data_IF_812346508800
#
_entry.id   IF_812346508800
#
_cell.length_a   1.000
_cell.length_b   1.000
_cell.length_c   1.000
_cell.angle_alpha   90.00
_cell.angle_beta   90.00
_cell.angle_gamma   90.00
#
_symmetry.space_group_name_H-M   'P 1'
#
loop_
_entity.id
_entity.type
_entity.pdbx_description
1 polymer ?
#
# COMPACT_ATOMS: atom_id res chain seq x y z
N UNK A 1 -0.57 -2.59 12.88
CA UNK A 1 -1.45 -1.36 13.27
C UNK A 1 -1.03 -0.85 11.16
N UNK A 2 -2.03 -0.34 10.68
CA UNK A 2 -1.61 -0.12 9.25
C UNK A 2 -1.55 1.23 9.24
N UNK A 3 -1.36 2.60 8.36
CA UNK A 3 -1.11 4.03 8.32
C UNK A 3 -2.70 5.26 8.44
N UNK A 4 -3.87 3.95 8.42
CA UNK A 4 -4.98 4.21 8.16
C UNK A 4 -5.44 4.59 9.69
N UNK A 5 -5.42 3.15 9.76
CA UNK A 5 -5.82 2.95 11.59
C UNK A 5 -5.16 3.64 12.34
N UNK A 6 -3.60 3.45 12.34
CA UNK A 6 -2.87 4.96 13.02
C UNK A 6 -3.43 6.10 12.66
N UNK A 7 -3.85 6.49 11.73
CA UNK A 7 -4.37 8.05 11.42
C UNK A 7 -5.54 8.24 12.54
N UNK A 8 -6.46 7.45 12.29
CA UNK A 8 -7.26 7.24 13.27
C UNK A 8 -6.94 7.15 15.23
N UNK A 9 -6.37 6.39 15.47
CA UNK A 9 -5.54 6.66 16.61
C UNK A 9 -4.79 8.05 16.66
N UNK A 10 -4.47 8.84 15.95
CA UNK A 10 -3.72 9.63 15.97
C UNK A 10 -5.19 10.91 16.69
N UNK A 11 -6.37 10.73 15.86
CA UNK A 11 -7.20 11.23 15.74
C UNK A 11 -8.25 10.97 17.23
N UNK A 12 -8.03 9.59 17.70
CA UNK A 12 -8.75 9.52 18.88
C UNK A 12 -7.85 10.39 20.21
N UNK A 13 -6.30 10.33 20.12
CA UNK A 13 -5.52 10.70 20.75
C UNK A 13 -5.88 12.38 21.05
N UNK A 14 -6.24 13.06 20.01
CA UNK A 14 -6.41 14.56 19.83
C UNK A 14 -8.04 14.60 19.99
N UNK A 15 -8.65 14.04 20.21
CA UNK A 15 -10.35 14.19 20.67
C UNK A 15 -10.19 13.67 22.11
N UNK A 16 -9.38 12.46 22.73
CA UNK A 16 -8.88 12.65 23.69
C UNK A 16 -9.12 13.50 24.29
N UNK A 17 -7.65 14.59 23.92
CA UNK A 17 -6.90 15.62 24.69
C UNK A 17 -7.79 16.72 24.72
N UNK A 18 -8.65 16.58 24.08
CA UNK A 18 -10.00 18.03 23.95
C UNK A 18 -11.37 17.45 24.75
N UNK A 19 -11.18 16.55 24.74
CA UNK A 19 -12.35 16.33 26.00
C UNK A 19 -11.78 16.38 27.36
N UNK A 20 -10.47 15.82 28.01
CA UNK A 20 -10.15 16.02 29.19
C UNK A 20 -9.52 17.53 29.22
N UNK A 21 -10.01 18.51 28.27
CA UNK A 21 -9.28 19.79 28.83
C UNK A 21 -8.04 19.99 28.16
N UNK A 22 -7.41 19.25 28.08
CA UNK A 22 -5.59 19.69 27.82
C UNK A 22 -5.31 20.22 26.62
N UNK A 23 -6.57 19.95 25.25
CA UNK A 23 -6.48 21.21 24.42
C UNK A 23 -7.38 21.41 23.92
N UNK A 24 -7.60 22.77 23.49
CA UNK A 24 -8.52 23.30 22.92
C UNK A 24 -7.96 23.83 21.46
N UNK A 25 -8.26 22.54 20.35
CA UNK A 25 -8.49 22.77 19.37
C UNK A 25 -9.86 21.79 18.58
N UNK A 26 -10.50 22.53 17.67
CA UNK A 26 -11.02 21.73 16.95
C UNK A 26 -10.60 20.50 15.97
N UNK A 27 -11.26 19.09 17.03
CA UNK A 27 -10.42 17.89 16.14
C UNK A 27 -10.41 17.53 14.47
N UNK A 28 -9.19 17.61 13.87
CA UNK A 28 -9.04 17.76 12.12
C UNK A 28 -9.83 16.43 11.69
N UNK A 29 -10.57 16.68 10.73
CA UNK A 29 -10.89 15.37 10.03
C UNK A 29 -9.83 14.42 9.10
N UNK A 30 -8.85 14.67 9.55
CA UNK A 30 -7.56 13.78 8.98
C UNK A 30 -6.66 13.72 9.86
N UNK A 31 -5.59 12.86 10.24
CA UNK A 31 -4.32 13.14 10.58
C UNK A 31 -3.21 12.12 9.24
N UNK A 32 -2.17 13.25 8.86
CA UNK A 32 -0.89 12.85 7.81
C UNK A 32 -0.17 11.92 8.52
N UNK A 33 -0.20 10.57 8.46
CA UNK A 33 0.82 9.64 8.98
C UNK A 33 2.09 9.09 7.64
N UNK A 34 2.75 9.17 7.96
CA UNK A 34 4.18 9.06 7.08
C UNK A 34 5.08 8.21 7.18
N UNK A 35 5.96 7.74 6.21
CA UNK A 35 7.29 6.85 6.95
C UNK A 35 8.07 8.48 7.60
N UNK A 36 8.75 7.81 8.04
CA UNK A 36 9.57 9.20 9.02
C UNK A 36 10.43 9.49 7.93
N UNK A 37 11.18 10.95 8.24
CA UNK A 37 11.94 11.79 7.25
C UNK A 37 13.30 11.37 7.77
N UNK A 38 14.32 11.67 7.37
CA UNK A 38 15.64 11.41 7.22
C UNK A 38 15.89 12.00 8.45
N UNK A 39 16.41 11.24 9.60
CA UNK A 39 16.86 11.41 10.56
C UNK A 39 15.84 11.35 11.64
N UNK A 40 14.43 10.42 10.87
CA UNK A 40 13.13 10.08 12.07
C UNK A 40 13.51 8.20 12.34
N UNK A 41 13.31 8.23 13.25
CA UNK A 41 13.49 6.70 13.94
C UNK A 41 11.59 6.17 14.19
N UNK A 42 11.47 4.84 13.71
CA UNK A 42 10.34 4.25 14.40
C UNK A 42 9.74 3.92 12.49
N UNK A 43 8.32 3.44 13.21
CA UNK A 43 7.82 2.69 12.03
C UNK A 43 6.89 4.14 10.98
N UNK A 44 6.34 5.33 11.43
CA UNK A 44 5.56 6.05 10.57
C UNK A 44 5.79 7.05 11.81
N UNK A 45 5.62 8.54 10.80
CA UNK A 45 5.69 9.92 11.80
C UNK A 45 4.79 10.33 11.25
N UNK A 46 3.88 11.46 12.53
CA UNK A 46 3.24 12.58 12.09
C UNK A 46 3.55 13.98 12.48
N UNK A 47 2.97 14.93 11.77
CA UNK A 47 3.27 16.17 12.06
C UNK A 47 1.99 17.07 12.56
N UNK A 48 1.10 16.11 13.71
CA UNK A 48 -0.31 16.63 14.17
C UNK A 48 -0.04 17.64 15.20
N UNK A 49 1.24 17.39 15.78
CA UNK A 49 1.09 18.68 17.06
C UNK A 49 1.45 19.59 16.08
N UNK A 50 2.47 19.76 15.17
CA UNK A 50 2.72 21.24 14.39
C UNK A 50 1.86 21.60 13.69
N UNK A 51 0.67 20.72 13.43
CA UNK A 51 -0.62 21.98 12.71
C UNK A 51 -1.57 22.13 14.02
N UNK A 52 -2.08 21.20 15.28
CA UNK A 52 -2.43 21.93 16.26
C UNK A 52 -2.35 22.95 17.36
N UNK A 53 -0.53 23.18 17.24
CA UNK A 53 -0.34 24.03 17.90
C UNK A 53 -0.46 25.71 18.22
N UNK A 54 -0.46 25.99 16.75
CA UNK A 54 -1.05 27.30 16.77
C UNK A 54 -2.70 27.91 16.98
N UNK A 55 -3.56 26.75 16.86
CA UNK A 55 -4.92 26.69 17.42
C UNK A 55 -4.96 26.27 19.19
N UNK A 56 -4.12 25.43 19.54
CA UNK A 56 -3.55 25.41 20.96
C UNK A 56 -3.34 26.00 21.81
N UNK A 57 -2.71 27.43 20.67
CA UNK A 57 -2.12 28.63 21.84
C UNK A 57 -0.57 27.88 22.19
N UNK A 58 -0.24 26.73 21.95
CA UNK A 58 0.63 25.98 22.59
C UNK A 58 2.48 25.76 21.72
N UNK A 59 3.40 25.78 22.49
CA UNK A 59 4.80 24.96 21.69
C UNK A 59 4.15 24.20 21.11
N UNK A 60 4.54 23.47 19.48
CA UNK A 60 4.36 22.24 19.36
C UNK A 60 5.00 21.06 19.76
N UNK A 61 6.28 21.10 20.48
CA UNK A 61 6.46 19.94 21.19
C UNK A 61 5.31 19.67 22.32
N UNK A 62 5.01 20.51 23.37
CA UNK A 62 3.98 20.31 24.81
C UNK A 62 2.91 19.94 23.42
N UNK A 63 2.48 20.32 22.59
CA UNK A 63 1.09 19.38 21.96
C UNK A 63 1.79 18.14 22.01
N UNK A 64 2.55 17.93 21.23
CA UNK A 64 3.54 16.29 20.77
C UNK A 64 3.76 15.24 22.21
N UNK A 65 4.10 15.96 23.11
CA UNK A 65 4.07 15.62 24.51
C UNK A 65 2.43 15.16 25.17
N UNK A 66 1.47 15.76 25.25
CA UNK A 66 0.26 15.59 25.33
C UNK A 66 0.07 14.29 24.63
N UNK A 67 -0.16 14.32 23.29
CA UNK A 67 -0.47 13.50 22.41
C UNK A 67 0.46 11.92 22.54
N UNK A 68 1.68 12.41 22.75
CA UNK A 68 2.67 11.24 22.69
C UNK A 68 1.55 10.00 23.98
N UNK A 69 1.57 10.60 25.51
CA UNK A 69 1.17 9.89 26.22
C UNK A 69 0.15 9.32 25.81
N UNK A 70 -0.66 9.66 25.49
CA UNK A 70 -2.16 9.12 24.96
C UNK A 70 -2.05 7.74 23.75
N UNK A 71 -0.75 8.10 22.72
CA UNK A 71 -0.64 6.92 21.92
C UNK A 71 0.35 6.03 22.29
N UNK A 72 1.34 6.39 23.72
CA UNK A 72 1.69 4.96 24.16
C UNK A 72 0.66 4.28 24.60
N UNK A 73 -0.37 4.54 25.74
CA UNK A 73 -1.26 3.72 25.76
C UNK A 73 -2.32 3.39 24.60
N UNK A 74 -2.15 3.13 23.36
CA UNK A 74 -3.11 2.77 22.35
C UNK A 74 -3.01 1.24 22.02
N UNK A 75 -3.32 0.74 21.84
CA UNK A 75 -2.90 -0.86 21.38
C UNK A 75 -2.31 -0.85 19.96
N UNK A 76 -1.40 -1.31 20.16
CA UNK A 76 -0.40 -1.56 18.93
C UNK A 76 0.45 -0.75 18.45
N UNK A 77 0.86 0.10 19.48
CA UNK A 77 1.77 1.05 19.75
C UNK A 77 2.99 0.42 20.93
N UNK A 78 4.26 1.15 20.21
CA UNK A 78 4.89 -0.08 21.33
C UNK A 78 5.86 1.47 22.05
N UNK A 79 5.63 2.05 21.27
CA UNK A 79 6.65 3.58 21.81
C UNK A 79 6.27 4.52 20.95
N UNK A 80 6.51 6.17 21.50
CA UNK A 80 6.43 7.19 20.27
C UNK A 80 7.49 8.44 20.93
N UNK A 81 7.88 8.33 19.78
CA UNK A 81 9.49 9.88 20.13
C UNK A 81 8.67 10.84 19.46
N UNK A 82 9.10 12.23 20.44
CA UNK A 82 8.72 13.43 19.87
C UNK A 82 10.31 13.95 19.89
N UNK A 83 10.72 14.11 18.23
CA UNK A 83 11.33 14.70 17.56
C UNK A 83 11.36 16.30 17.00
N UNK A 84 12.44 16.61 17.07
CA UNK A 84 12.51 17.84 16.47
C UNK A 84 11.35 19.23 16.81
N UNK A 85 10.55 20.03 16.24
CA UNK A 85 10.10 21.22 16.76
C UNK A 85 8.80 20.58 17.13
N UNK A 86 8.28 19.06 16.67
CA UNK A 86 7.13 18.24 17.75
C UNK A 86 6.36 17.02 16.82
N UNK A 87 7.65 16.73 16.18
CA UNK A 87 7.19 15.14 15.21
C UNK A 87 6.66 14.08 16.42
N UNK A 88 5.97 13.27 16.09
CA UNK A 88 5.63 12.28 16.76
C UNK A 88 6.15 11.00 15.65
N UNK A 89 7.41 10.25 16.30
CA UNK A 89 8.08 9.15 15.54
C UNK A 89 7.37 7.90 16.34
N UNK A 90 6.21 6.56 15.66
CA UNK A 90 5.09 6.04 16.10
C UNK A 90 6.41 4.80 15.82
N UNK A 91 6.73 3.65 17.34
CA UNK A 91 7.07 2.51 16.91
C UNK A 91 5.62 1.63 17.19
N UNK A 92 5.19 0.76 16.56
CA UNK A 92 4.91 -0.38 16.28
C UNK A 92 4.92 -1.07 17.41
N UNK A 93 4.30 -2.67 18.18
CA UNK A 93 4.45 -3.33 18.78
C UNK A 93 4.17 -4.21 17.45
N UNK A 94 5.93 -5.15 17.44
CA UNK A 94 6.05 -5.68 16.36
C UNK A 94 5.26 -7.27 16.12
N UNK A 95 4.90 -7.98 16.98
CA UNK A 95 4.79 -8.98 16.78
C UNK A 95 3.59 -9.22 16.99
N UNK A 96 2.28 -8.51 17.65
CA UNK A 96 1.03 -8.41 17.57
C UNK A 96 0.18 -7.51 16.12
N UNK A 97 1.25 -6.81 15.88
CA UNK A 97 0.74 -6.07 14.48
C UNK A 97 1.29 -6.30 13.34
N UNK A 98 2.10 -7.60 13.19
CA UNK A 98 2.33 -8.01 12.02
C UNK A 98 1.40 -9.27 12.20
N UNK A 99 0.38 -9.65 13.07
CA UNK A 99 -0.04 -11.08 12.84
C UNK A 99 -1.54 -10.80 12.70
N UNK A 100 -1.70 -9.29 13.24
CA UNK A 100 -3.15 -8.81 12.70
C UNK A 100 -3.22 -8.18 11.03
N UNK A 101 -2.32 -7.77 10.82
CA UNK A 101 -1.83 -7.43 9.48
C UNK A 101 -2.23 -8.55 7.99
N UNK A 102 -1.33 -9.87 8.51
CA UNK A 102 -1.43 -11.03 8.02
C UNK A 102 -2.74 -11.46 7.87
N UNK A 103 -3.34 -11.43 9.35
CA UNK A 103 -4.61 -12.39 9.45
C UNK A 103 -5.75 -11.22 8.34
N UNK A 104 -6.12 -9.94 8.52
CA UNK A 104 -6.84 -9.08 7.85
C UNK A 104 -6.46 -9.51 6.35
N UNK A 105 -5.45 -9.17 5.85
CA UNK A 105 -5.35 -9.62 4.70
C UNK A 105 -5.54 -10.85 4.01
N UNK A 106 -5.34 -11.77 4.81
CA UNK A 106 -5.68 -13.27 4.32
C UNK A 106 -7.66 -13.12 4.56
N UNK A 107 -8.18 -12.66 5.63
CA UNK A 107 -9.33 -12.74 6.06
C UNK A 107 -10.08 -12.20 4.62
N UNK A 108 -9.75 -10.09 4.64
CA UNK A 108 -10.29 -9.79 3.34
C UNK A 108 -9.72 -10.06 1.74
N UNK A 109 -9.00 -11.70 1.85
CA UNK A 109 -8.59 -11.98 0.06
C UNK A 109 -8.58 -10.63 -0.53
N UNK A 110 -8.62 -10.87 -1.88
CA UNK A 110 -8.30 -9.97 -3.29
C UNK A 110 -9.54 -8.40 -2.52
N UNK A 111 -10.62 -8.25 -1.67
CA UNK A 111 -10.88 -7.14 -0.92
C UNK A 111 -10.01 -6.38 -0.52
N UNK A 112 -8.54 -6.83 0.18
CA UNK A 112 -7.96 -5.72 1.64
C UNK A 112 -7.58 -5.01 0.73
N UNK A 113 -7.44 -3.39 1.22
CA UNK A 113 -7.76 -2.61 1.11
C UNK A 113 -8.63 -2.17 0.36
N UNK A 114 -9.86 -2.16 -0.04
CA UNK A 114 -11.00 -2.04 -0.09
C UNK A 114 -11.99 -1.05 0.76
N UNK A 115 -12.79 -0.12 0.19
CA UNK A 115 -12.80 1.22 1.51
C UNK A 115 -14.19 1.40 1.02
N UNK A 116 -15.16 2.79 1.08
CA UNK A 116 -15.99 3.23 1.24
C UNK A 116 -15.41 4.96 0.77
N UNK A 117 -14.31 4.93 0.43
CA UNK A 117 -13.88 6.91 0.92
C UNK A 117 -14.56 7.71 0.13
N UNK A 118 -14.38 7.14 -1.50
CA UNK A 118 -15.06 7.36 -2.84
C UNK A 118 -16.39 7.32 -2.51
N UNK A 119 -17.12 6.97 -1.86
CA UNK A 119 -18.90 6.37 -2.07
C UNK A 119 -19.51 8.09 -1.77
N UNK A 120 -20.03 7.82 -2.81
CA UNK A 120 -21.31 9.33 -3.40
C UNK A 120 -22.06 8.65 -4.09
N UNK A 121 -23.24 9.90 -3.80
CA UNK A 121 -24.53 9.43 -4.73
C UNK A 121 -24.39 9.61 -6.52
N UNK A 122 -23.45 10.51 -6.49
CA UNK A 122 -23.11 11.18 -8.14
C UNK A 122 -21.44 10.13 -8.43
N UNK A 123 -21.73 9.53 -9.45
CA UNK A 123 -20.75 8.71 -10.03
C UNK A 123 -19.77 10.13 -10.52
N UNK A 124 -18.50 9.46 -10.72
CA UNK A 124 -17.29 10.54 -11.21
C UNK A 124 -17.14 10.32 -12.59
N UNK A 125 -17.60 11.31 -13.32
CA UNK A 125 -17.78 11.50 -14.66
C UNK A 125 -15.83 11.48 -14.65
N UNK A 126 -15.24 10.38 -16.19
CA UNK A 126 -14.29 10.99 -16.57
C UNK A 126 -14.34 10.76 -18.30
N UNK A 127 -13.70 12.06 -18.26
CA UNK A 127 -13.98 12.34 -19.65
C UNK A 127 -12.66 12.34 -20.31
N UNK A 128 -12.66 11.41 -21.12
CA UNK A 128 -11.59 10.94 -22.21
C UNK A 128 -11.30 11.55 -23.46
N UNK A 129 -9.98 11.64 -23.97
CA UNK A 129 -9.92 11.84 -25.90
C UNK A 129 -9.71 10.75 -26.38
N UNK A 130 -10.08 10.74 -27.13
CA UNK A 130 -9.87 9.05 -27.83
C UNK A 130 -7.87 8.90 -28.26
N UNK A 131 -7.80 8.64 -27.73
CA UNK A 131 -5.99 7.68 -26.78
C UNK A 131 -6.22 6.72 -26.46
N UNK A 132 -5.50 5.83 -26.78
CA UNK A 132 -5.45 4.24 -26.32
C UNK A 132 -4.39 4.68 -24.96
N UNK A 133 -3.49 5.13 -24.80
CA UNK A 133 -3.18 5.09 -23.22
C UNK A 133 -4.25 6.13 -22.26
N UNK A 134 -5.58 6.75 -22.91
CA UNK A 134 -6.35 7.20 -21.99
C UNK A 134 -7.95 6.61 -21.50
N UNK A 135 -7.62 5.53 -22.98
CA UNK A 135 -9.06 4.65 -22.65
C UNK A 135 -8.33 3.39 -21.64
N UNK A 136 -7.04 3.52 -21.34
CA UNK A 136 -6.25 2.34 -20.61
C UNK A 136 -6.50 2.45 -19.33
N UNK A 137 -5.86 4.00 -18.71
CA UNK A 137 -5.84 4.80 -17.75
C UNK A 137 -7.32 4.82 -17.12
N UNK A 138 -8.32 5.22 -17.95
CA UNK A 138 -9.96 5.37 -17.68
C UNK A 138 -10.34 3.71 -17.12
N UNK A 139 -10.03 3.27 -17.51
CA UNK A 139 -10.38 1.47 -17.57
C UNK A 139 -10.25 1.21 -16.07
N UNK A 140 -8.79 1.39 -15.85
CA UNK A 140 -7.90 0.82 -14.22
C UNK A 140 -8.63 1.57 -13.65
N UNK A 141 -8.45 3.00 -13.70
CA UNK A 141 -9.83 3.61 -12.84
C UNK A 141 -10.78 3.61 -12.64
N UNK A 142 -11.67 3.05 -13.49
CA UNK A 142 -12.92 2.21 -13.21
C UNK A 142 -12.96 1.46 -12.11
N UNK A 143 -11.63 0.62 -12.60
CA UNK A 143 -11.57 -0.88 -10.95
C UNK A 143 -11.18 -0.07 -9.94
N UNK A 144 -10.17 0.94 -9.63
CA UNK A 144 -9.50 1.51 -8.62
C UNK A 144 -10.58 2.10 -7.96
N UNK A 145 -11.28 2.98 -8.49
CA UNK A 145 -12.27 4.08 -7.86
C UNK A 145 -13.48 3.29 -7.50
N UNK A 146 -13.52 1.95 -8.05
CA UNK A 146 -15.19 1.25 -7.35
C UNK A 146 -14.37 0.30 -6.43
N UNK A 147 -13.12 -0.04 -6.64
CA UNK A 147 -12.89 -0.37 -4.81
C UNK A 147 -12.58 0.13 -4.12
N UNK A 148 -12.58 1.69 -4.09
CA UNK A 148 -12.85 2.59 -2.99
C UNK A 148 -14.47 3.11 -3.12
N UNK A 149 -15.17 2.08 -3.08
CA UNK A 149 -17.09 2.32 -3.14
C UNK A 149 -17.24 3.43 -4.13
N UNK A 150 -16.75 4.15 -4.81
CA UNK A 150 -16.96 5.27 -5.77
C UNK A 150 -17.84 4.66 -7.11
N UNK A 151 -18.85 5.25 -7.84
CA UNK A 151 -19.22 4.78 -9.28
C UNK A 151 -18.43 6.03 -10.33
N UNK A 152 -17.78 4.74 -11.49
CA UNK A 152 -17.37 6.11 -12.29
C UNK A 152 -18.21 5.37 -14.23
N UNK A 153 -18.86 6.98 -14.42
CA UNK A 153 -18.94 7.39 -15.77
C UNK A 153 -17.66 7.41 -16.27
N UNK A 154 -17.54 6.74 -17.54
CA UNK A 154 -16.28 7.08 -18.62
C UNK A 154 -16.98 7.58 -20.12
N UNK A 155 -16.65 9.08 -20.25
CA UNK A 155 -17.35 9.66 -21.89
C UNK A 155 -16.23 10.16 -22.67
N UNK A 156 -16.59 10.04 -24.16
CA UNK A 156 -15.48 10.25 -24.82
C UNK A 156 -15.84 11.62 -25.22
N UNK A 157 -14.39 12.80 -25.24
CA UNK A 157 -14.92 14.30 -26.36
C UNK A 157 -13.94 14.92 -25.29
N UNK A 158 -14.42 16.52 -25.67
CA UNK A 158 -14.00 17.72 -25.18
C UNK A 158 -14.73 18.70 -24.39
N UNK A 159 -14.50 19.12 -23.48
CA UNK A 159 -13.30 19.61 -22.93
C UNK A 159 -12.63 17.62 -22.03
N UNK A 160 -11.59 17.39 -22.21
CA UNK A 160 -10.88 16.16 -21.66
C UNK A 160 -10.66 16.10 -19.81
N UNK A 161 -11.04 15.49 -18.88
CA UNK A 161 -11.25 15.94 -17.66
C UNK A 161 -9.79 14.37 -17.27
N UNK A 162 -9.39 13.55 -18.18
CA UNK A 162 -8.24 13.32 -18.04
C UNK A 162 -7.31 12.80 -18.65
N UNK A 163 -6.43 13.17 -19.14
CA UNK A 163 -5.55 13.38 -20.11
C UNK A 163 -3.85 13.40 -20.19
N UNK A 164 -3.85 11.78 -19.90
CA UNK A 164 -2.49 11.30 -19.86
C UNK A 164 -1.54 11.39 -21.51
N UNK A 165 -0.27 11.93 -20.81
CA UNK A 165 0.63 12.15 -22.71
C UNK A 165 0.45 10.93 -23.34
N UNK A 166 -0.08 10.91 -24.71
CA UNK A 166 -0.14 10.03 -25.15
C UNK A 166 1.33 9.34 -25.35
N UNK A 167 1.16 8.16 -25.65
CA UNK A 167 2.17 7.27 -26.17
C UNK A 167 2.69 7.46 -27.80
N UNK A 168 3.95 7.46 -28.19
CA UNK A 168 4.20 8.05 -29.57
C UNK A 168 3.73 6.50 -30.50
N UNK A 169 4.29 5.21 -30.04
CA UNK A 169 4.22 3.62 -31.00
C UNK A 169 3.34 3.28 -30.23
N UNK A 170 2.94 2.67 -30.87
CA UNK A 170 2.15 1.39 -31.17
C UNK A 170 2.02 0.65 -29.74
N UNK A 171 1.33 0.42 -28.94
CA UNK A 171 1.05 -0.76 -28.13
C UNK A 171 1.09 -1.99 -27.61
N UNK A 172 0.38 -2.39 -29.28
CA UNK A 172 -0.34 -3.40 -29.49
C UNK A 172 0.69 -5.01 -29.93
N UNK A 173 1.89 -4.56 -30.37
CA UNK A 173 2.83 -5.17 -30.76
C UNK A 173 3.55 -6.17 -29.19
N UNK A 174 3.11 -5.56 -27.66
CA UNK A 174 3.67 -5.86 -26.21
C UNK A 174 2.23 -7.07 -25.93
N UNK A 175 1.23 -7.33 -26.81
CA UNK A 175 0.50 -7.66 -26.14
C UNK A 175 -0.14 -7.41 -24.78
N UNK A 176 -1.34 -7.70 -24.35
CA UNK A 176 -2.38 -7.48 -23.65
C UNK A 176 -1.78 -7.04 -22.60
N UNK A 177 -0.92 -7.94 -21.52
CA UNK A 177 -0.38 -7.14 -20.19
C UNK A 177 0.88 -6.15 -20.52
N UNK A 178 1.62 -6.56 -21.11
CA UNK A 178 2.86 -5.82 -21.46
C UNK A 178 2.82 -4.26 -21.50
N UNK A 179 1.39 -4.06 -22.20
CA UNK A 179 0.84 -3.25 -23.03
C UNK A 179 -0.03 -1.98 -22.04
N UNK A 180 -0.82 -2.95 -21.66
CA UNK A 180 -1.24 -2.46 -20.09
C UNK A 180 -0.32 -1.55 -19.21
N UNK A 181 0.46 -2.61 -18.53
CA UNK A 181 1.79 -2.02 -18.03
C UNK A 181 2.62 -0.95 -18.53
N UNK A 182 2.86 -0.98 -20.12
CA UNK A 182 3.60 -0.10 -20.32
C UNK A 182 3.17 1.57 -20.36
N UNK A 183 1.71 1.63 -20.38
CA UNK A 183 0.69 2.57 -20.42
C UNK A 183 0.50 3.13 -19.29
N UNK A 184 0.38 2.06 -18.04
CA UNK A 184 -0.12 2.68 -16.73
C UNK A 184 1.05 3.29 -15.77
N UNK A 185 2.43 2.06 -16.05
CA UNK A 185 3.48 2.39 -14.97
C UNK A 185 4.11 4.08 -14.77
N UNK A 186 4.13 4.22 -16.47
CA UNK A 186 4.85 5.88 -16.31
C UNK A 186 3.62 6.86 -15.49
N UNK A 187 3.95 7.89 -14.93
CA UNK A 187 2.83 8.95 -14.42
C UNK A 187 2.41 9.62 -15.93
N UNK A 188 0.72 10.41 -15.11
CA UNK A 188 0.34 10.49 -16.53
C UNK A 188 0.91 11.64 -17.20
N UNK A 189 1.88 12.35 -16.89
CA UNK A 189 2.62 13.79 -17.32
C UNK A 189 3.81 13.39 -17.84
N UNK A 190 4.37 11.66 -18.00
CA UNK A 190 5.30 11.02 -18.52
C UNK A 190 5.13 10.76 -19.53
N UNK A 191 5.62 10.46 -20.54
CA UNK A 191 5.47 9.89 -21.86
C UNK A 191 6.08 8.46 -21.77
N UNK A 192 5.25 7.65 -22.47
CA UNK A 192 5.44 6.18 -22.46
C UNK A 192 6.65 6.01 -23.34
N UNK A 193 7.39 4.96 -22.98
CA UNK A 193 7.89 4.00 -23.55
C UNK A 193 7.76 2.57 -24.45
N UNK A 194 6.91 2.79 -25.37
CA UNK A 194 6.70 1.14 -25.22
C UNK A 194 7.93 0.43 -26.76
N UNK A 195 8.19 -0.53 -25.94
CA UNK A 195 9.88 -0.91 -26.35
C UNK A 195 9.68 -2.68 -25.95
N UNK A 196 10.58 -3.51 -26.46
CA UNK A 196 10.05 -4.99 -26.26
C UNK A 196 11.19 -5.52 -24.94
N UNK A 197 11.32 -4.20 -24.36
CA UNK A 197 11.98 -4.18 -22.76
C UNK A 197 10.49 -4.53 -22.09
N UNK A 198 9.57 -4.02 -22.43
CA UNK A 198 8.44 -4.81 -21.42
C UNK A 198 8.02 -6.48 -21.66
N UNK A 199 8.60 -7.26 -22.66
CA UNK A 199 8.69 -8.47 -22.41
C UNK A 199 9.48 -9.18 -22.16
N UNK A 200 10.98 -8.54 -21.70
CA UNK A 200 11.84 -9.68 -21.35
C UNK A 200 11.66 -10.05 -20.07
N UNK A 201 11.97 -11.32 -19.61
CA UNK A 201 11.89 -11.93 -18.21
C UNK A 201 13.53 -11.77 -17.39
N UNK A 202 13.45 -10.42 -17.10
CA UNK A 202 14.61 -10.13 -16.26
C UNK A 202 14.30 -8.80 -15.48
N UNK A 203 15.49 -8.66 -13.84
CA UNK A 203 14.77 -7.80 -13.04
C UNK A 203 14.71 -6.09 -13.67
N UNK A 204 15.43 -5.75 -14.41
CA UNK A 204 15.37 -4.71 -15.09
C UNK A 204 14.08 -4.60 -15.60
N UNK A 205 13.36 -5.67 -15.58
CA UNK A 205 11.39 -4.89 -16.10
C UNK A 205 10.76 -5.76 -15.02
N UNK A 206 9.94 -4.07 -14.38
CA UNK A 206 9.29 -3.80 -13.94
C UNK A 206 7.89 -4.88 -13.76
N UNK A 207 7.47 -5.30 -14.86
CA UNK A 207 6.21 -6.27 -14.98
C UNK A 207 6.73 -7.32 -14.50
N UNK A 208 7.70 -8.23 -15.23
CA UNK A 208 8.59 -9.42 -15.03
C UNK A 208 8.14 -9.51 -13.26
N UNK A 209 8.92 -8.62 -12.57
CA UNK A 209 9.41 -8.52 -10.98
C UNK A 209 8.11 -8.93 -10.25
N UNK A 210 7.36 -8.10 -10.96
CA UNK A 210 5.65 -8.28 -10.48
C UNK A 210 5.42 -9.78 -10.36
N UNK A 211 5.22 -10.32 -11.59
CA UNK A 211 4.56 -11.29 -12.19
C UNK A 211 5.11 -12.17 -11.25
N UNK A 212 6.84 -12.09 -11.32
CA UNK A 212 7.71 -13.40 -11.06
C UNK A 212 7.71 -13.32 -9.07
N UNK A 213 7.30 -12.26 -8.68
CA UNK A 213 7.22 -12.18 -7.39
C UNK A 213 5.70 -13.35 -6.24
N UNK A 214 4.95 -12.78 -7.57
CA UNK A 214 3.57 -13.29 -7.50
C UNK A 214 3.31 -14.66 -7.76
N UNK A 215 4.12 -15.08 -8.89
CA UNK A 215 4.19 -16.61 -9.47
C UNK A 215 4.98 -17.10 -8.11
N UNK A 216 6.04 -16.94 -7.37
CA UNK A 216 7.08 -17.52 -6.39
C UNK A 216 6.06 -17.79 -5.28
N UNK A 217 5.37 -16.81 -4.53
CA UNK A 217 4.45 -16.56 -3.80
C UNK A 217 3.21 -17.85 -3.59
N UNK A 218 2.81 -18.30 -4.89
CA UNK A 218 2.38 -19.46 -5.14
C UNK A 218 3.30 -20.71 -4.83
N UNK A 219 4.24 -20.81 -5.66
CA UNK A 219 5.07 -21.85 -5.80
C UNK A 219 5.82 -22.15 -4.19
N UNK A 220 6.12 -21.23 -3.44
CA UNK A 220 6.51 -21.66 -1.74
C UNK A 220 5.22 -21.74 -1.40
N UNK A 221 3.89 -21.54 -1.08
CA UNK A 221 2.47 -21.95 -1.25
C UNK A 221 2.53 -23.62 -1.44
N UNK A 222 2.76 -23.76 -2.66
CA UNK A 222 2.57 -25.61 -2.92
C UNK A 222 3.73 -26.01 -2.43
N UNK A 223 5.09 -25.70 -1.97
CA UNK A 223 6.14 -26.24 -1.54
C UNK A 223 5.88 -26.32 -0.13
N UNK A 224 5.59 -25.50 0.79
CA UNK A 224 5.22 -25.62 1.96
C UNK A 224 4.14 -26.36 2.28
N UNK A 225 3.09 -26.73 1.40
CA UNK A 225 1.88 -27.71 1.48
C UNK A 225 2.49 -29.04 1.20
N UNK A 226 3.31 -29.70 0.49
CA UNK A 226 4.28 -30.58 0.19
C UNK A 226 5.04 -31.07 1.84
N UNK A 227 5.43 -29.79 2.26
CA UNK A 227 6.00 -30.48 3.82
C UNK A 227 4.80 -30.24 4.78
N UNK A 228 3.78 -30.31 4.67
CA UNK A 228 2.57 -30.47 5.64
C UNK A 228 2.90 -28.93 6.51
N UNK A 229 3.55 -28.26 5.85
CA UNK A 229 3.84 -26.88 6.94
C UNK A 229 2.42 -25.66 6.55
N UNK A 230 1.51 -25.38 7.53
CA UNK A 230 -0.07 -24.65 7.54
C UNK A 230 0.39 -22.99 8.10
N UNK A 231 0.61 -22.65 7.09
CA UNK A 231 0.53 -21.04 7.46
C UNK A 231 -0.14 -20.21 8.28
N UNK A 232 0.27 -20.01 9.34
CA UNK A 232 -0.25 -19.42 10.63
C UNK A 232 0.62 -18.01 10.97
N UNK A 233 -0.39 -17.10 11.18
CA UNK A 233 0.08 -15.43 11.60
C UNK A 233 0.82 -15.56 12.53
N UNK A 234 2.16 -15.01 12.76
CA UNK A 234 2.70 -14.91 13.50
C UNK A 234 4.17 -14.45 13.22
N UNK A 235 5.21 -14.20 14.82
CA UNK A 235 6.38 -13.73 14.52
C UNK A 235 6.86 -14.43 13.70
N UNK A 236 7.92 -13.47 12.71
CA UNK A 236 8.79 -13.80 11.37
C UNK A 236 9.55 -13.89 12.34
N UNK A 237 10.26 -13.85 13.28
CA UNK A 237 11.89 -13.82 13.52
C UNK A 237 13.09 -13.02 12.59
N UNK A 238 12.53 -12.21 11.88
CA UNK A 238 13.03 -11.23 11.17
C UNK A 238 13.16 -9.99 10.72
N UNK A 239 14.42 -9.17 11.06
CA UNK A 239 13.91 -7.60 11.27
C UNK A 239 14.05 -7.47 9.43
N UNK A 240 15.16 -8.62 8.59
CA UNK A 240 14.71 -8.44 6.82
C UNK A 240 12.86 -8.39 6.24
N UNK A 241 12.00 -8.45 7.05
CA UNK A 241 11.01 -8.88 6.64
C UNK A 241 9.91 -7.26 6.65
N UNK A 242 10.51 -6.40 7.69
CA UNK A 242 9.82 -5.14 8.00
C UNK A 242 9.50 -4.12 6.30
N UNK A 243 10.42 -4.16 5.36
CA UNK A 243 9.99 -3.33 4.12
C UNK A 243 8.60 -4.21 3.38
N UNK A 244 8.96 -5.31 3.51
CA UNK A 244 7.54 -5.94 2.89
C UNK A 244 6.32 -6.17 4.07
N UNK A 245 6.61 -5.85 5.61
CA UNK A 245 5.15 -5.55 6.14
C UNK A 245 4.46 -4.08 6.17
N UNK A 246 5.54 -3.11 5.58
CA UNK A 246 5.42 -2.03 5.40
C UNK A 246 4.81 -2.09 4.46
N UNK A 247 5.27 -2.59 2.97
CA UNK A 247 4.47 -2.21 1.79
C UNK A 247 3.05 -2.74 1.92
N UNK A 248 2.93 -4.31 2.42
CA UNK A 248 1.28 -4.73 2.59
C UNK A 248 0.53 -3.75 3.07
N UNK A 249 1.34 -3.09 4.39
CA UNK A 249 0.46 -2.16 5.30
C UNK A 249 -0.14 -0.81 4.67
N UNK A 250 0.79 -0.50 4.02
CA UNK A 250 0.66 0.67 3.13
C UNK A 250 -0.09 0.95 1.44
N UNK A 251 -0.54 -0.70 1.53
CA UNK A 251 -1.53 -0.96 0.21
C UNK A 251 -3.06 -0.16 -0.02
N UNK A 252 -3.64 -0.06 1.42
CA UNK A 252 -5.05 0.58 1.14
C UNK A 252 -4.63 2.02 0.84
N UNK A 253 -3.59 2.73 1.78
CA UNK A 253 -3.14 3.96 0.87
C UNK A 253 -3.28 4.06 0.02
N UNK A 254 -2.07 3.24 -0.73
CA UNK A 254 -1.88 3.75 -2.07
C UNK A 254 -3.53 3.31 -3.44
N UNK A 255 -4.20 2.65 -2.46
CA UNK A 255 -5.51 2.83 -3.47
C UNK A 255 -5.98 3.79 -3.60
N UNK A 256 -6.59 3.92 -2.33
CA UNK A 256 -6.86 4.83 -1.96
C UNK A 256 -6.60 7.06 -2.73
N UNK A 257 -5.00 6.64 -2.69
CA UNK A 257 -4.28 7.78 -3.27
C UNK A 257 -4.33 7.38 -4.60
N UNK A 258 -4.61 6.37 -5.63
CA UNK A 258 -4.72 6.14 -6.56
C UNK A 258 -6.17 6.81 -7.22
N UNK A 259 -6.94 6.32 -6.57
CA UNK A 259 -8.26 7.05 -7.09
C UNK A 259 -8.56 8.31 -6.86
N UNK A 260 -8.10 8.38 -5.33
CA UNK A 260 -8.20 10.29 -5.30
C UNK A 260 -7.67 10.98 -6.62
N UNK A 261 -6.44 10.63 -6.65
CA UNK A 261 -5.68 11.41 -7.62
C UNK A 261 -5.85 11.33 -9.00
N UNK A 262 -6.53 10.28 -9.37
CA UNK A 262 -6.66 9.08 -10.84
C UNK A 262 -5.52 8.83 -11.34
N UNK A 263 -4.66 8.43 -10.64
CA UNK A 263 -3.13 8.13 -11.07
C UNK A 263 -3.03 6.49 -10.58
N UNK A 264 -3.08 5.91 -11.63
CA UNK A 264 -3.29 4.32 -11.38
C UNK A 264 -1.53 3.73 -11.13
N UNK A 265 -0.47 4.90 -11.87
CA UNK A 265 1.02 4.68 -11.77
C UNK A 265 1.39 4.34 -10.68
N UNK A 266 0.88 4.85 -9.61
CA UNK A 266 0.91 4.65 -7.85
C UNK A 266 1.00 3.69 -7.26
N UNK A 267 -0.10 2.59 -7.86
CA UNK A 267 -0.72 1.32 -7.92
C UNK A 267 0.74 0.86 -8.20
N UNK A 268 0.77 0.98 -9.67
CA UNK A 268 1.57 0.46 -10.35
C UNK A 268 3.43 0.25 -9.62
N UNK A 269 3.54 1.40 -8.96
CA UNK A 269 4.49 1.38 -8.45
C UNK A 269 4.78 1.07 -6.85
N UNK A 270 3.58 0.81 -6.35
CA UNK A 270 3.54 0.03 -4.74
C UNK A 270 3.60 -1.43 -5.55
N UNK A 271 3.33 -2.07 -6.25
CA UNK A 271 3.39 -3.45 -6.47
C UNK A 271 4.98 -3.79 -7.00
N UNK A 272 5.83 -2.96 -7.65
CA UNK A 272 7.15 -3.25 -7.85
C UNK A 272 7.73 -2.85 -6.34
N UNK A 273 7.66 -1.83 -5.03
CA UNK A 273 8.36 -2.10 -4.31
C UNK A 273 7.71 -3.18 -3.46
N UNK A 274 6.31 -3.89 -3.25
CA UNK A 274 6.14 -5.16 -2.60
C UNK A 274 6.76 -5.75 -2.92
N UNK A 275 6.73 -6.13 -4.10
CA UNK A 275 7.77 -7.27 -5.28
C UNK A 275 9.04 -7.65 -5.00
N UNK A 276 9.96 -6.59 -4.55
CA UNK A 276 11.31 -6.30 -4.56
C UNK A 276 11.45 -6.58 -3.00
N UNK A 277 10.63 -5.93 -2.00
CA UNK A 277 10.45 -6.26 -0.58
C UNK A 277 10.63 -7.50 -0.05
N UNK A 278 9.39 -8.27 -1.32
CA UNK A 278 8.87 -9.92 -0.77
C UNK A 278 10.14 -10.73 -1.27
N UNK A 279 11.03 -10.08 -2.69
CA UNK A 279 11.72 -11.01 -3.38
C UNK A 279 12.92 -11.13 -2.27
N UNK A 280 13.42 -10.23 -1.85
CA UNK A 280 14.61 -9.49 -0.78
C UNK A 280 14.54 -11.31 0.53
N UNK A 281 13.27 -11.24 0.80
CA UNK A 281 13.33 -12.47 1.93
C UNK A 281 12.76 -13.82 1.33
N UNK A 282 12.43 -14.11 0.33
CA UNK A 282 11.48 -15.31 -0.17
C UNK A 282 12.08 -16.23 0.07
N UNK A 283 14.23 -16.46 0.08
CA UNK A 283 14.20 -17.50 0.56
C UNK A 283 14.38 -18.22 2.49
N UNK A 284 13.89 -17.45 2.97
CA UNK A 284 13.60 -17.11 4.43
C UNK A 284 12.02 -18.37 4.92
N UNK A 285 11.42 -18.04 3.55
CA UNK A 285 10.18 -18.66 3.83
C UNK A 285 10.40 -20.09 4.56
N UNK A 286 10.39 -20.87 3.67
CA UNK A 286 10.88 -22.30 3.77
C UNK A 286 11.93 -23.08 4.46
N UNK A 287 12.34 -24.09 5.20
CA UNK A 287 13.25 -24.70 5.83
C UNK A 287 14.34 -24.93 4.52
N UNK A 288 15.31 -24.76 4.96
CA UNK A 288 16.90 -25.21 4.15
C UNK A 288 17.63 -26.17 4.65
N UNK A 289 17.99 -26.94 3.74
CA UNK A 289 18.63 -28.45 4.59
C UNK A 289 18.08 -28.86 5.25
N UNK A 290 19.02 -29.43 6.30
CA UNK A 290 18.23 -30.30 7.16
C UNK A 290 17.96 -29.29 8.23
N UNK A 291 17.13 -27.97 8.26
CA UNK A 291 16.22 -27.48 8.78
C UNK A 291 14.77 -27.97 8.99
N UNK A 292 14.44 -28.20 10.45
CA UNK A 292 13.15 -28.60 10.74
C UNK A 292 12.06 -27.43 10.91
N UNK A 293 10.93 -27.88 10.04
CA UNK A 293 9.71 -26.73 10.16
C UNK A 293 9.60 -25.91 11.54
N UNK A 294 9.20 -25.04 11.33
CA UNK A 294 9.11 -24.53 12.70
C UNK A 294 8.03 -23.30 13.09
N UNK A 295 8.17 -22.88 13.93
CA UNK A 295 6.66 -21.31 13.68
C UNK A 295 7.04 -20.40 13.51
N UNK A 296 8.03 -19.88 13.08
CA UNK A 296 8.94 -19.03 12.24
C UNK A 296 8.63 -19.45 10.97
N UNK A 297 8.74 -20.42 10.32
CA UNK A 297 8.55 -21.06 8.77
C UNK A 297 6.54 -20.61 8.44
N UNK A 298 5.99 -21.39 9.41
CA UNK A 298 4.76 -21.11 9.38
C UNK A 298 4.29 -19.61 9.21
N UNK A 299 4.76 -18.69 9.91
CA UNK A 299 4.20 -17.07 9.65
C UNK A 299 5.14 -16.64 8.57
N UNK A 300 6.10 -16.68 8.42
CA UNK A 300 6.70 -16.50 6.50
C UNK A 300 6.15 -16.89 5.93
N UNK A 301 5.17 -18.22 5.61
CA UNK A 301 4.49 -18.81 5.14
C UNK A 301 3.17 -17.72 4.76
N UNK A 302 2.69 -17.55 5.74
CA UNK A 302 1.80 -16.63 6.03
C UNK A 302 2.00 -15.06 5.63
N UNK A 303 2.89 -14.50 5.64
CA UNK A 303 3.15 -13.60 4.96
C UNK A 303 3.16 -13.63 3.53
N UNK A 304 4.03 -14.69 3.19
CA UNK A 304 4.43 -14.65 1.35
C UNK A 304 2.99 -14.75 1.31
N UNK A 305 2.08 -15.95 1.30
CA UNK A 305 0.66 -15.78 1.02
C UNK A 305 0.11 -14.24 0.71
N UNK A 306 0.11 -13.61 1.71
CA UNK A 306 -0.52 -11.94 1.87
C UNK A 306 0.20 -10.99 1.09
N UNK A 307 1.68 -11.28 1.18
CA UNK A 307 2.30 -10.83 -0.36
C UNK A 307 1.53 -10.84 -1.52
N UNK A 308 1.25 -12.43 -1.74
CA UNK A 308 0.79 -12.96 -3.39
C UNK A 308 -0.99 -12.25 -3.42
N UNK A 309 -1.48 -12.10 -2.42
CA UNK A 309 -2.95 -11.91 -2.53
C UNK A 309 -2.84 -9.89 -2.84
N UNK A 310 -2.03 -9.33 -2.56
CA UNK A 310 -1.93 -8.28 -2.74
C UNK A 310 -1.56 -8.31 -4.08
N UNK A 311 -0.63 -8.71 -4.42
CA UNK A 311 0.49 -8.46 -5.73
C UNK A 311 -0.89 -8.96 -6.65
N UNK A 312 -1.39 -9.77 -6.21
CA UNK A 312 -2.75 -10.68 -7.54
C UNK A 312 -3.46 -9.11 -7.59
N UNK A 313 -4.70 -8.99 -6.14
CA UNK A 313 -5.37 -8.15 -6.31
C UNK A 313 -5.26 -6.30 -7.05
N UNK A 314 -3.56 -5.93 -6.58
CA UNK A 314 -3.60 -4.80 -7.74
C UNK A 314 -3.22 -5.03 -8.99
N UNK A 315 -2.59 -6.05 -9.54
CA UNK A 315 -2.43 -6.65 -11.02
C UNK A 315 -4.06 -6.47 -11.38
N UNK A 316 -4.69 -7.30 -10.70
CA UNK A 316 -6.10 -7.08 -11.34
C UNK A 316 -6.80 -6.11 -11.15
N UNK A 317 -6.68 -4.92 -10.85
CA UNK A 317 -7.15 -3.46 -10.68
C UNK A 317 -6.67 -2.83 -11.59
N UNK A 318 -5.08 -3.31 -11.54
CA UNK A 318 -4.77 -2.42 -13.23
C UNK A 318 -5.15 -3.37 -14.50
N UNK A 319 -5.97 -4.57 -14.42
CA UNK A 319 -6.68 -5.21 -15.73
C UNK A 319 -5.04 -5.79 -16.37
N UNK A 320 -4.21 -6.49 -15.81
CA UNK A 320 -3.11 -7.51 -15.58
C UNK A 320 -3.48 -8.79 -14.92
N UNK A 321 -2.67 -9.65 -15.75
CA UNK A 321 -2.89 -10.87 -14.81
C UNK A 321 -1.89 -11.34 -14.18
N UNK A 322 -2.35 -11.98 -13.50
CA UNK A 322 -1.38 -12.54 -12.06
C UNK A 322 -1.42 -13.99 -12.31
N UNK A 323 -0.33 -14.92 -13.18
CA UNK A 323 -0.11 -15.92 -13.18
C UNK A 323 0.94 -16.42 -12.02
N UNK A 324 0.04 -17.84 -12.01
CA UNK A 324 0.67 -18.66 -10.90
C UNK A 324 2.00 -19.62 -11.18
N UNK A 325 2.70 -19.61 -12.45
CA UNK A 325 3.42 -19.89 -12.76
C UNK A 325 4.39 -19.27 -13.56
N UNK A 326 5.47 -19.00 -14.19
CA UNK A 326 6.19 -17.87 -15.26
C UNK A 326 7.49 -19.08 -15.54
#
# INVERSE_FOLDING_TARGET
MTPVELSRTVLRAVRSAVEDGELDVVVPSRAVVTPPGPGGSGDYATNIALRLAREAGRPPRDVAEILRARLCRADGVADVLVTGPGFLNVHLADDLATSALVRRIRADGERYGYSEECAGDEPVLLRVPFDVRAEVVADSLVRIIASQGGRVEVAHGEPATLRPVPAAEDPAPLGGDASRWALLHPAGHDRPRITAEHLVQRESNPLFRVRYAHARTCALARAGARLHLVPEPGDTAQADARPLLRALAEYPHALAHAARHRAPDRLARHLVGTADAFLAVQHTVLPLGDEKPSAAHRARLALAEAAGTVLAGGLSLLGISAPVHL
#
